data_IF_271472075736
#
_entry.id   IF_271472075736
#
_cell.length_a   1.000
_cell.length_b   1.000
_cell.length_c   1.000
_cell.angle_alpha   90.00
_cell.angle_beta   90.00
_cell.angle_gamma   90.00
#
_symmetry.space_group_name_H-M   'P 1'
#
loop_
_entity.id
_entity.type
_entity.pdbx_description
1 polymer ?
#
# COMPACT_ATOMS: atom_id res chain seq x y z
N UNK A 1 36.72 23.14 4.17
CA UNK A 1 37.20 21.62 3.53
C UNK A 1 35.72 21.59 2.91
N UNK A 2 35.28 21.55 1.54
CA UNK A 2 34.18 20.81 1.26
C UNK A 2 34.20 19.14 0.98
N UNK A 3 33.86 18.48 1.27
CA UNK A 3 33.49 17.38 1.58
C UNK A 3 32.80 16.78 -0.10
N UNK A 4 33.30 15.84 -0.92
CA UNK A 4 32.30 15.42 -1.93
C UNK A 4 31.65 14.85 -1.62
N UNK A 5 30.38 15.05 -2.44
CA UNK A 5 29.16 14.24 -2.81
C UNK A 5 29.25 12.61 -3.38
N UNK A 6 29.29 12.15 -2.71
CA UNK A 6 29.74 10.63 -3.57
C UNK A 6 28.21 10.08 -3.79
N UNK A 7 27.07 10.26 -3.09
CA UNK A 7 26.00 9.48 -2.95
C UNK A 7 25.00 10.62 -3.59
N UNK A 8 24.01 10.31 -4.57
CA UNK A 8 22.99 11.20 -4.65
C UNK A 8 21.21 10.54 -4.64
N UNK A 9 20.58 10.70 -3.43
CA UNK A 9 19.21 9.87 -3.77
C UNK A 9 17.87 10.69 -3.71
N UNK A 10 17.35 10.62 -5.21
CA UNK A 10 16.21 11.60 -5.51
C UNK A 10 15.18 10.86 -5.42
N UNK A 11 13.92 10.43 -4.57
CA UNK A 11 12.75 9.60 -4.95
C UNK A 11 11.64 10.35 -5.89
N UNK A 12 11.37 9.25 -6.56
CA UNK A 12 10.02 9.90 -7.23
C UNK A 12 9.01 8.80 -6.97
N UNK A 13 7.80 9.37 -7.09
CA UNK A 13 6.11 9.22 -6.05
C UNK A 13 5.41 8.90 -7.45
N UNK A 14 4.75 7.65 -7.54
CA UNK A 14 4.04 7.53 -8.35
C UNK A 14 2.79 8.73 -8.69
N UNK A 15 2.47 9.56 -9.83
CA UNK A 15 1.88 10.43 -10.03
C UNK A 15 0.28 10.74 -9.52
N UNK A 16 -0.41 9.70 -8.97
CA UNK A 16 -1.47 9.40 -8.50
C UNK A 16 -1.33 10.19 -7.08
N UNK A 17 -0.29 9.73 -6.38
CA UNK A 17 -0.14 10.59 -4.71
C UNK A 17 -0.10 12.50 -4.99
N UNK A 18 0.28 13.06 -5.96
CA UNK A 18 0.18 14.19 -6.37
C UNK A 18 -1.19 14.68 -7.29
N UNK A 19 -2.22 13.86 -7.47
CA UNK A 19 -3.07 13.73 -7.88
C UNK A 19 -4.13 14.40 -7.24
N UNK A 20 -5.47 14.94 -7.90
CA UNK A 20 -6.71 15.43 -7.04
C UNK A 20 -7.58 13.62 -5.96
N UNK A 21 -7.21 12.43 -6.40
CA UNK A 21 -7.29 11.18 -5.96
C UNK A 21 -7.29 10.58 -4.83
N UNK A 22 -5.74 11.89 -4.39
CA UNK A 22 -5.94 12.13 -3.11
C UNK A 22 -5.87 13.05 -2.04
N UNK A 23 -6.76 14.28 -2.49
CA UNK A 23 -7.07 15.39 -1.96
C UNK A 23 -8.08 15.46 -1.43
N UNK A 24 -8.68 15.72 -0.25
CA UNK A 24 -9.40 16.19 1.09
C UNK A 24 -11.22 16.54 -0.39
N UNK A 25 -10.53 17.60 -0.91
CA UNK A 25 -11.80 17.67 -1.55
C UNK A 25 -12.61 17.05 -2.46
N UNK A 26 -11.74 15.88 -3.37
CA UNK A 26 -11.84 15.10 -3.68
C UNK A 26 -12.47 13.58 -3.16
N UNK A 27 -11.38 13.24 -2.12
CA UNK A 27 -12.37 12.27 -1.29
C UNK A 27 -13.94 12.89 -0.70
N UNK A 28 -14.09 14.11 -0.36
CA UNK A 28 -15.33 14.55 -0.02
C UNK A 28 -16.13 14.77 -1.07
N UNK A 29 -16.01 14.65 -1.81
CA UNK A 29 -16.69 15.23 -3.16
C UNK A 29 -17.30 13.90 -3.40
N UNK A 30 -16.67 12.44 -3.24
CA UNK A 30 -17.22 11.13 -3.08
C UNK A 30 -17.83 10.80 -2.33
N UNK A 31 -18.05 11.85 -1.70
CA UNK A 31 -19.15 11.34 0.04
C UNK A 31 -20.54 11.69 -0.58
N UNK A 32 -20.71 12.87 -1.98
CA UNK A 32 -22.23 13.14 -2.19
C UNK A 32 -22.66 12.39 -3.40
N UNK A 33 -23.55 11.40 -2.43
CA UNK A 33 -24.52 10.18 -3.52
C UNK A 33 -25.85 10.69 -3.40
N UNK A 34 -25.93 11.12 -4.86
CA UNK A 34 -27.42 11.83 -4.83
C UNK A 34 -27.95 10.40 -5.87
N UNK A 35 -29.26 9.82 -5.82
CA UNK A 35 -29.99 9.00 -6.78
C UNK A 35 -30.30 7.66 -5.95
N UNK A 36 -30.71 7.32 -7.24
CA UNK A 36 -30.95 5.25 -6.65
C UNK A 36 -28.97 4.86 -6.86
N UNK A 37 -28.57 3.98 -6.27
CA UNK A 37 -27.70 2.84 -6.49
C UNK A 37 -28.05 1.53 -6.09
N UNK A 38 -27.30 0.59 -6.61
CA UNK A 38 -27.56 -0.84 -6.56
C UNK A 38 -26.31 -0.76 -5.49
N UNK A 39 -26.32 -1.98 -4.75
CA UNK A 39 -25.63 -2.66 -3.76
C UNK A 39 -24.24 -2.70 -4.55
N UNK A 40 -24.02 -2.91 -5.79
CA UNK A 40 -22.39 -2.65 -6.77
C UNK A 40 -21.89 -1.26 -6.88
N UNK A 41 -22.98 -0.02 -6.86
CA UNK A 41 -22.47 0.95 -6.89
C UNK A 41 -20.78 1.23 -6.30
N UNK A 42 -19.97 1.35 -7.45
CA UNK A 42 -18.77 2.18 -6.98
C UNK A 42 -18.58 3.23 -5.78
N UNK A 43 -19.32 4.15 -6.08
CA UNK A 43 -19.84 5.41 -4.75
C UNK A 43 -19.95 5.08 -4.02
N UNK A 44 -20.51 3.45 -3.21
CA UNK A 44 -20.55 2.84 -2.13
C UNK A 44 -19.64 3.25 -1.38
N UNK A 45 -18.50 2.87 -1.89
CA UNK A 45 -16.70 2.34 -0.99
C UNK A 45 -15.96 3.70 -2.13
N UNK A 46 -16.13 4.82 -2.55
CA UNK A 46 -15.55 5.73 -3.24
C UNK A 46 -14.82 6.14 -1.97
N UNK A 47 -15.43 6.77 -1.71
CA UNK A 47 -14.33 7.54 -0.39
C UNK A 47 -13.55 6.78 0.68
N UNK A 48 -13.91 5.72 1.30
CA UNK A 48 -13.18 4.43 2.10
C UNK A 48 -11.49 4.06 1.18
N UNK A 49 -12.11 4.13 -0.46
CA UNK A 49 -11.17 3.83 -1.10
C UNK A 49 -10.06 4.90 -1.38
N UNK A 50 -10.31 6.33 -1.55
CA UNK A 50 -9.66 7.23 -2.09
C UNK A 50 -8.94 7.39 -0.78
N UNK A 51 -9.75 7.55 0.21
CA UNK A 51 -8.66 7.80 1.74
C UNK A 51 -7.88 6.86 2.33
N UNK A 52 -7.81 5.75 1.60
CA UNK A 52 -6.80 4.68 2.02
C UNK A 52 -5.65 4.41 0.63
N UNK A 53 -6.04 4.71 -0.40
CA UNK A 53 -4.93 5.38 -1.36
C UNK A 53 -4.26 6.60 -0.77
N UNK A 54 -4.93 7.64 -0.50
CA UNK A 54 -4.19 8.84 0.44
C UNK A 54 -2.85 8.37 1.21
N UNK A 55 -3.33 7.55 2.41
CA UNK A 55 -3.06 7.05 3.48
C UNK A 55 -1.49 6.30 3.14
N UNK A 56 -2.05 5.43 1.86
CA UNK A 56 -0.75 4.68 1.44
C UNK A 56 0.56 5.48 0.66
N UNK A 57 0.14 6.77 0.19
CA UNK A 57 0.95 7.79 -0.29
C UNK A 57 0.96 8.54 0.46
N UNK A 58 0.84 9.04 1.54
CA UNK A 58 1.58 9.04 2.46
C UNK A 58 2.42 8.02 3.68
N UNK A 59 2.28 7.03 3.63
CA UNK A 59 3.12 6.35 4.45
C UNK A 59 4.13 5.94 3.28
N UNK A 60 4.17 5.62 1.85
CA UNK A 60 5.31 5.64 1.31
C UNK A 60 6.50 6.34 1.21
N UNK A 61 5.76 7.95 1.31
CA UNK A 61 7.00 9.13 1.40
C UNK A 61 7.40 8.70 2.26
N UNK A 62 6.36 8.77 4.12
CA UNK A 62 7.36 8.26 5.29
C UNK A 62 8.60 7.46 5.59
N UNK A 63 7.82 6.40 5.22
CA UNK A 63 9.04 5.09 5.25
C UNK A 63 10.18 4.95 3.65
N UNK A 64 10.27 5.73 2.89
CA UNK A 64 11.48 6.50 2.07
C UNK A 64 11.96 7.65 2.92
N UNK A 65 11.58 8.63 2.95
CA UNK A 65 12.09 9.45 3.95
C UNK A 65 13.08 9.13 5.02
N UNK A 66 12.42 8.25 5.70
CA UNK A 66 13.10 7.25 6.91
C UNK A 66 13.69 6.74 6.32
N UNK A 67 13.88 5.55 5.38
CA UNK A 67 14.80 4.82 4.64
C UNK A 67 15.81 5.91 4.16
N UNK A 68 16.01 6.63 3.75
CA UNK A 68 16.81 7.58 3.02
C UNK A 68 17.80 7.84 4.21
N UNK A 69 17.31 8.67 5.35
CA UNK A 69 17.53 9.27 6.39
C UNK A 69 18.70 8.03 7.14
N UNK A 70 17.73 6.90 7.26
CA UNK A 70 19.04 5.99 7.83
C UNK A 70 20.25 5.51 6.88
N UNK A 71 20.25 5.14 5.82
CA UNK A 71 21.08 5.01 5.02
C UNK A 71 22.13 6.28 4.76
N UNK A 72 21.94 6.98 4.90
CA UNK A 72 23.14 8.54 4.87
C UNK A 72 23.88 8.79 5.87
N UNK A 73 23.10 7.41 6.97
CA UNK A 73 23.68 7.65 8.78
C UNK A 73 24.78 6.64 8.83
N UNK A 74 24.35 5.53 7.82
CA UNK A 74 25.70 4.34 7.52
C UNK A 74 27.14 4.91 7.50
N UNK A 75 27.99 4.46 8.07
CA UNK A 75 29.02 4.69 8.06
C UNK A 75 29.13 4.04 6.92
N UNK A 76 29.99 4.88 5.74
CA UNK A 76 30.61 3.96 4.60
C UNK A 76 32.35 4.66 4.39
N UNK A 77 32.55 4.75 5.63
CA UNK A 77 34.36 5.06 5.39
C UNK A 77 34.90 3.85 6.41
N UNK A 78 35.61 3.01 5.65
CA UNK A 78 36.40 2.02 6.52
C UNK A 78 37.69 2.86 6.73
N UNK A 79 38.70 2.13 7.68
CA UNK A 79 39.62 2.65 8.61
C UNK A 79 41.33 1.84 7.27
N UNK A 80 40.72 1.30 6.61
CA UNK A 80 41.57 0.79 6.03
C UNK A 80 41.08 1.05 4.32
N UNK A 81 42.49 1.33 3.40
CA UNK A 81 41.99 2.12 2.30
C UNK A 81 41.68 0.65 1.20
N UNK A 82 40.25 1.14 1.03
CA UNK A 82 39.85 -0.68 0.42
C UNK A 82 39.65 0.01 -1.84
N UNK A 83 39.57 -0.96 -2.20
CA UNK A 83 39.94 -0.52 -3.44
C UNK A 83 38.79 -0.27 -4.34
N UNK A 84 38.94 0.56 -5.29
CA UNK A 84 37.62 1.44 -6.20
C UNK A 84 36.34 0.25 -6.09
N UNK A 85 36.84 -0.23 -6.62
CA UNK A 85 36.07 -2.14 -7.01
C UNK A 85 35.40 -2.42 -6.06
N UNK A 86 35.80 -2.82 -4.82
CA UNK A 86 35.31 -3.23 -3.55
C UNK A 86 34.32 -2.53 -3.35
N UNK A 87 34.96 -0.73 -2.99
CA UNK A 87 33.61 -0.03 -2.37
C UNK A 87 32.36 0.04 -2.99
N UNK A 88 32.46 0.73 -4.13
CA UNK A 88 31.49 0.21 -5.40
C UNK A 88 30.27 -0.94 -5.52
N UNK A 89 31.14 -2.06 -5.05
CA UNK A 89 30.20 -3.23 -4.68
C UNK A 89 29.55 -3.50 -3.53
N UNK A 90 30.67 -3.01 -2.75
CA UNK A 90 29.41 -2.77 -0.94
C UNK A 90 28.88 -1.75 -0.81
N UNK A 91 28.68 -0.53 -2.03
CA UNK A 91 27.92 0.45 -1.95
C UNK A 91 26.52 0.02 -2.61
N UNK A 92 26.67 -0.98 -3.40
CA UNK A 92 25.44 -1.33 -4.09
C UNK A 92 24.87 -2.72 -3.62
N UNK A 93 25.55 -2.81 -3.12
CA UNK A 93 24.64 -3.96 -1.58
C UNK A 93 23.89 -3.39 -0.87
N UNK A 94 24.34 -2.54 -0.07
CA UNK A 94 23.91 -1.34 0.62
C UNK A 94 22.63 -0.77 -0.14
N UNK A 95 23.00 -0.65 -1.24
CA UNK A 95 21.44 0.24 -2.08
C UNK A 95 20.64 -0.42 -2.05
N UNK A 96 20.79 -2.45 -2.25
CA UNK A 96 20.14 -3.25 -2.91
C UNK A 96 19.38 -3.71 -1.66
N UNK A 97 19.80 -3.25 -0.65
CA UNK A 97 19.58 -3.93 0.71
C UNK A 97 18.53 -3.32 1.26
N UNK A 98 18.86 -1.79 1.03
CA UNK A 98 18.27 -0.86 1.17
C UNK A 98 16.51 -1.03 0.58
N UNK A 99 16.64 -1.16 -0.66
CA UNK A 99 15.50 -1.09 -1.26
C UNK A 99 15.00 -2.21 -1.16
N UNK A 100 15.06 -3.38 -0.80
CA UNK A 100 13.96 -4.40 -0.48
C UNK A 100 14.04 -4.16 1.04
N UNK A 101 14.72 -3.36 2.12
CA UNK A 101 14.06 -3.30 3.21
C UNK A 101 12.40 -1.93 3.45
N UNK A 102 13.03 -0.99 2.63
CA UNK A 102 11.61 -0.11 2.11
C UNK A 102 10.76 -0.96 1.59
N UNK A 103 10.88 -1.31 0.37
CA UNK A 103 9.85 -2.45 -0.26
C UNK A 103 9.00 -3.14 1.08
N UNK A 104 9.80 -4.04 1.63
CA UNK A 104 9.26 -4.83 3.12
C UNK A 104 8.50 -4.22 4.18
N UNK A 105 8.90 -3.13 4.37
CA UNK A 105 8.12 -2.20 5.20
C UNK A 105 6.96 -1.72 5.33
N UNK A 106 6.87 -1.56 3.94
CA UNK A 106 5.62 -1.04 3.24
C UNK A 106 4.51 -2.27 2.82
N UNK A 107 4.97 -3.42 2.70
CA UNK A 107 4.28 -4.52 1.77
C UNK A 107 3.79 -5.44 3.09
N UNK A 108 4.69 -5.21 4.13
CA UNK A 108 4.34 -6.06 5.78
C UNK A 108 2.98 -5.41 6.38
N UNK A 109 2.59 -4.30 6.64
CA UNK A 109 1.46 -3.58 6.94
C UNK A 109 0.06 -4.09 5.81
N UNK A 110 0.03 -3.75 4.60
CA UNK A 110 -0.82 -4.17 4.01
C UNK A 110 -1.46 -5.91 3.53
N UNK A 111 -0.07 -6.58 3.85
CA UNK A 111 -0.49 -7.81 3.56
C UNK A 111 -0.93 -8.52 5.06
N UNK A 112 -0.78 -7.88 6.41
CA UNK A 112 -1.35 -7.84 7.60
C UNK A 112 -3.06 -7.56 7.47
N UNK A 113 -3.12 -6.34 7.39
CA UNK A 113 -4.71 -6.00 6.65
C UNK A 113 -5.37 -6.80 6.04
N UNK A 114 -4.92 -7.21 4.64
CA UNK A 114 -5.49 -8.46 3.75
C UNK A 114 -5.62 -9.32 4.48
N UNK A 115 -5.13 -10.53 5.30
CA UNK A 115 -5.17 -11.13 5.78
C UNK A 115 -6.44 -11.41 7.15
N UNK A 116 -6.27 -9.95 7.80
CA UNK A 116 -7.43 -9.77 9.22
C UNK A 116 -8.64 -9.88 8.30
N UNK A 117 -8.71 -9.11 7.24
CA UNK A 117 -9.77 -8.79 6.20
C UNK A 117 -10.41 -9.87 5.64
N UNK A 118 -9.70 -10.69 4.94
CA UNK A 118 -10.01 -12.04 4.35
C UNK A 118 -10.75 -13.19 5.65
N UNK A 119 -10.03 -12.74 6.80
CA UNK A 119 -10.30 -13.93 8.23
C UNK A 119 -11.80 -13.07 8.30
N UNK A 120 -11.75 -11.98 8.49
CA UNK A 120 -12.85 -11.50 9.15
C UNK A 120 -14.16 -11.12 7.75
N UNK A 121 -14.54 -12.42 7.49
CA UNK A 121 -15.69 -11.85 6.87
C UNK A 121 -16.85 -11.09 7.00
N UNK A 122 -17.46 -11.01 7.95
CA UNK A 122 -18.32 -9.49 8.31
C UNK A 122 -18.22 -8.44 7.74
N UNK A 123 -17.07 -8.14 8.51
CA UNK A 123 -15.96 -6.53 7.77
C UNK A 123 -16.31 -6.40 6.55
N UNK A 124 -16.14 -7.16 5.33
CA UNK A 124 -16.28 -7.22 4.10
C UNK A 124 -17.57 -7.12 3.61
N UNK A 125 -18.75 -7.70 4.22
CA UNK A 125 -19.88 -8.19 3.47
C UNK A 125 -20.37 -7.02 3.15
N UNK A 126 -20.24 -5.92 3.61
CA UNK A 126 -21.13 -4.23 3.54
C UNK A 126 -20.97 -3.41 3.13
N UNK A 127 -19.21 -3.42 2.42
CA UNK A 127 -18.42 -2.52 1.56
C UNK A 127 -17.93 -2.53 -0.02
N UNK A 128 -19.00 -3.93 -0.80
CA UNK A 128 -18.70 -4.28 -1.63
C UNK A 128 -17.28 -5.22 -1.86
N UNK A 129 -16.96 -5.78 -0.61
CA UNK A 129 -15.94 -6.52 -1.28
C UNK A 129 -16.21 -7.95 -0.97
N UNK A 130 -14.97 -9.20 -1.26
CA UNK A 130 -15.27 -10.60 -1.87
C UNK A 130 -16.32 -11.37 -1.21
N UNK A 131 -16.61 -11.05 -0.40
CA UNK A 131 -18.32 -11.65 0.16
C UNK A 131 -19.47 -11.03 0.24
N UNK A 132 -20.84 -11.61 0.09
CA UNK A 132 -22.14 -11.27 0.09
C UNK A 132 -22.60 -11.64 1.51
N UNK A 133 -23.45 -10.93 1.88
CA UNK A 133 -24.35 -11.38 2.69
C UNK A 133 -25.67 -11.26 2.17
N UNK A 134 -26.27 -12.94 1.98
CA UNK A 134 -27.49 -12.52 2.00
C UNK A 134 -28.53 -12.95 2.75
N UNK A 135 -29.69 -12.58 2.88
CA UNK A 135 -30.84 -12.63 4.20
C UNK A 135 -31.16 -14.65 3.68
N UNK A 136 -31.16 -15.52 4.55
CA UNK A 136 -31.73 -16.84 4.71
C UNK A 136 -32.91 -16.72 5.91
N UNK A 137 -33.95 -16.54 5.82
CA UNK A 137 -35.22 -16.49 6.52
C UNK A 137 -34.90 -17.03 8.10
N UNK A 138 -34.90 -15.40 8.73
CA UNK A 138 -35.26 -15.24 10.11
C UNK A 138 -34.47 -16.22 11.02
N UNK A 139 -32.98 -16.41 10.91
CA UNK A 139 -32.19 -16.94 11.98
C UNK A 139 -30.77 -16.99 11.51
N UNK A 140 -30.64 -16.94 10.17
CA UNK A 140 -29.31 -17.57 9.71
C UNK A 140 -28.74 -16.28 8.85
N UNK A 141 -27.68 -15.88 9.31
CA UNK A 141 -26.69 -15.23 8.19
C UNK A 141 -26.27 -15.96 7.01
N UNK A 142 -26.42 -16.26 5.60
CA UNK A 142 -25.29 -16.81 4.70
C UNK A 142 -24.44 -15.66 4.05
N UNK A 143 -22.88 -16.05 4.39
CA UNK A 143 -22.20 -15.22 3.65
C UNK A 143 -21.13 -15.96 2.30
N UNK A 144 -21.90 -15.43 1.55
CA UNK A 144 -21.31 -16.31 -0.01
C UNK A 144 -19.98 -15.47 -0.50
N UNK A 145 -18.79 -16.31 -0.86
CA UNK A 145 -17.89 -15.74 -1.46
C UNK A 145 -18.27 -14.98 -2.85
N UNK A 146 -17.52 -13.91 -3.49
CA UNK A 146 -17.81 -13.76 -5.05
C UNK A 146 -16.22 -14.56 -5.81
N UNK A 147 -17.03 -14.65 -7.01
CA UNK A 147 -15.87 -15.56 -8.03
C UNK A 147 -16.39 -14.75 -9.01
N UNK A 148 -14.86 -14.14 -9.48
CA UNK A 148 -14.50 -13.67 -10.37
C UNK A 148 -13.68 -14.33 -11.39
N UNK A 149 -13.80 -14.75 -12.48
CA UNK A 149 -13.24 -15.18 -13.67
C UNK A 149 -13.19 -16.58 -13.21
N UNK A 150 -13.41 -17.15 -12.31
CA UNK A 150 -13.36 -18.42 -11.81
C UNK A 150 -12.30 -18.50 -10.76
N UNK A 151 -11.93 -17.53 -9.86
CA UNK A 151 -11.67 -17.28 -8.70
C UNK A 151 -12.28 -16.95 -7.38
N UNK A 152 -12.47 -17.97 -6.73
CA UNK A 152 -13.21 -17.57 -5.92
C UNK A 152 -11.88 -17.34 -4.46
N UNK A 153 -13.29 -15.92 -4.16
CA UNK A 153 -12.38 -15.00 -3.10
C UNK A 153 -12.67 -15.81 -1.52
N UNK A 154 -13.36 -16.86 -1.82
CA UNK A 154 -12.82 -17.29 0.03
C UNK A 154 -11.83 -18.29 -0.22
N UNK A 155 -10.89 -18.71 -1.45
CA UNK A 155 -9.86 -19.33 -1.33
C UNK A 155 -8.66 -18.52 -1.83
N UNK A 156 -8.76 -17.23 -2.07
CA UNK A 156 -8.12 -16.09 -2.01
C UNK A 156 -8.25 -14.86 -2.27
N UNK A 157 -7.85 -14.17 -1.45
CA UNK A 157 -8.03 -12.67 -0.77
C UNK A 157 -7.57 -11.69 -2.77
N UNK A 158 -6.82 -12.11 -3.69
CA UNK A 158 -5.95 -11.66 -4.70
C UNK A 158 -7.16 -11.79 -6.13
N UNK A 159 -8.23 -12.43 -5.51
CA UNK A 159 -9.06 -12.81 -6.93
C UNK A 159 -9.60 -11.13 -7.21
N UNK A 160 -9.19 -10.65 -8.58
CA UNK A 160 -9.74 -9.38 -9.34
C UNK A 160 -10.93 -9.67 -10.59
#
# INVERSE_FOLDING_TARGET
MTYANFITIQPSYHQVCSSDLVSPQWIQYNTRTTGNYTYTDYRLNSQPQFQLLATFCQQVQQIVDNGIKTFLQTQLVSSQIDSQDLFESEINLLISDWRTLVLNRFLRPINIIRTISQGNLLMNSGLNNNFSITNSTNKNIKILPRIYSSCSCALSSQCM
#
